data_IF_856908822569
#
_entry.id   IF_856908822569
#
_cell.length_a   1.000
_cell.length_b   1.000
_cell.length_c   1.000
_cell.angle_alpha   90.00
_cell.angle_beta   90.00
_cell.angle_gamma   90.00
#
_symmetry.space_group_name_H-M   'P 1'
#
loop_
_entity.id
_entity.type
_entity.pdbx_description
1 polymer ?
#
# COMPACT_ATOMS: atom_id res chain seq x y z
N UNK A 1 -4.24 -10.35 -5.06
CA UNK A 1 -3.77 -10.77 -4.44
C UNK A 1 -1.88 -11.44 -4.33
N UNK A 2 -1.72 -11.10 -5.52
CA UNK A 2 -0.40 -11.60 -6.13
C UNK A 2 0.77 -10.93 -5.12
N UNK A 3 0.24 -10.24 -3.87
CA UNK A 3 1.56 -9.66 -2.92
C UNK A 3 1.05 -9.93 -2.06
N UNK A 4 0.33 -10.82 -1.74
CA UNK A 4 -0.25 -11.50 -0.43
C UNK A 4 1.16 -12.34 0.36
N UNK A 5 1.87 -13.27 -0.19
CA UNK A 5 2.81 -13.93 -0.23
C UNK A 5 4.04 -13.14 0.20
N UNK A 6 4.12 -11.69 -0.77
CA UNK A 6 5.40 -11.16 -0.61
C UNK A 6 5.15 -10.09 0.91
N UNK A 7 3.96 -9.60 1.37
CA UNK A 7 3.57 -8.99 2.78
C UNK A 7 3.90 -9.91 3.37
N UNK A 8 3.59 -10.87 3.53
CA UNK A 8 3.88 -12.17 4.56
C UNK A 8 5.23 -12.11 5.34
N UNK A 9 5.74 -12.74 3.85
CA UNK A 9 6.99 -12.90 3.75
C UNK A 9 8.21 -11.58 4.44
N UNK A 10 7.92 -10.53 3.45
CA UNK A 10 8.39 -9.84 3.96
C UNK A 10 8.37 -9.33 5.51
N UNK A 11 7.23 -9.16 6.28
CA UNK A 11 7.38 -9.22 7.69
C UNK A 11 8.07 -10.70 8.73
N UNK A 12 8.19 -11.35 7.87
CA UNK A 12 8.88 -12.36 8.75
C UNK A 12 10.15 -12.55 8.75
N UNK A 13 11.18 -12.02 7.71
CA UNK A 13 12.47 -12.03 7.66
C UNK A 13 12.94 -10.70 7.43
N UNK A 14 14.59 -10.30 8.44
CA UNK A 14 14.64 -9.23 7.98
C UNK A 14 15.47 -9.23 6.98
N UNK A 15 15.77 -7.83 6.39
CA UNK A 15 16.52 -7.36 5.71
C UNK A 15 17.86 -7.67 5.40
N UNK A 16 18.57 -8.00 6.68
CA UNK A 16 19.49 -8.33 7.00
C UNK A 16 20.23 -9.63 6.42
N UNK A 17 19.29 -10.23 6.21
CA UNK A 17 19.49 -11.93 6.05
C UNK A 17 18.97 -11.92 4.72
N UNK A 18 17.81 -11.06 3.62
CA UNK A 18 17.79 -11.50 2.84
C UNK A 18 17.44 -10.36 1.80
N UNK A 19 18.06 -10.42 0.64
CA UNK A 19 17.82 -9.07 -0.82
C UNK A 19 15.89 -9.80 -1.07
N UNK A 20 15.25 -8.85 -0.09
CA UNK A 20 13.75 -9.25 -0.45
C UNK A 20 13.31 -8.61 -2.15
N UNK A 21 14.20 -7.80 -2.80
CA UNK A 21 13.22 -7.83 -3.92
C UNK A 21 14.21 -8.75 -4.88
N UNK A 22 14.96 -9.59 -4.74
CA UNK A 22 15.83 -10.53 -5.29
C UNK A 22 15.41 -11.28 -4.71
N UNK A 23 14.82 -11.86 -3.55
CA UNK A 23 14.24 -13.27 -3.14
C UNK A 23 12.72 -13.64 -3.81
N UNK A 24 12.17 -12.31 -3.57
CA UNK A 24 10.40 -12.38 -4.83
C UNK A 24 10.80 -12.10 -6.03
N UNK A 25 11.74 -11.64 -6.49
CA UNK A 25 12.04 -11.85 -8.25
C UNK A 25 10.43 -9.97 -8.29
N UNK A 26 10.91 -9.26 -6.96
CA UNK A 26 10.22 -7.80 -7.16
C UNK A 26 11.07 -6.77 -8.10
N UNK A 27 10.68 -5.98 -8.52
CA UNK A 27 11.25 -4.54 -9.32
C UNK A 27 11.43 -3.51 -8.70
N UNK A 28 12.25 -3.14 -8.39
CA UNK A 28 12.62 -1.84 -7.38
C UNK A 28 12.78 -1.05 -8.35
N UNK A 29 12.27 0.15 -8.63
CA UNK A 29 12.13 1.38 -8.97
C UNK A 29 12.56 2.50 -8.05
N UNK A 30 12.97 3.47 -8.40
CA UNK A 30 13.66 4.78 -7.73
C UNK A 30 12.78 6.12 -7.72
N UNK A 31 12.13 6.24 -6.77
CA UNK A 31 11.25 7.53 -6.75
C UNK A 31 12.06 8.79 -7.09
N UNK A 32 11.50 9.65 -7.69
CA UNK A 32 11.34 10.70 -7.86
C UNK A 32 11.92 11.59 -6.95
N UNK A 33 11.24 11.92 -6.13
CA UNK A 33 11.17 12.61 -4.89
C UNK A 33 11.59 12.51 -3.37
N UNK A 34 12.04 11.29 -3.40
CA UNK A 34 13.08 10.95 -1.92
C UNK A 34 14.00 9.73 -2.52
N UNK A 35 14.50 9.56 -3.72
CA UNK A 35 14.94 8.53 -3.94
C UNK A 35 14.83 6.78 -3.55
N UNK A 36 13.86 7.08 -2.68
CA UNK A 36 13.12 5.38 -2.00
C UNK A 36 12.84 4.67 -3.35
N UNK A 37 13.06 3.20 -3.11
CA UNK A 37 12.28 2.30 -4.09
C UNK A 37 11.12 2.10 -3.94
N UNK A 38 10.14 2.06 -4.78
CA UNK A 38 9.12 1.47 -4.57
C UNK A 38 9.10 0.26 -5.59
N UNK A 39 7.91 -0.31 -5.71
CA UNK A 39 7.61 -1.94 -5.91
C UNK A 39 7.08 -1.66 -7.26
N UNK A 40 7.38 -1.86 -8.51
CA UNK A 40 7.05 -1.84 -9.94
C UNK A 40 5.44 -2.92 -9.97
N UNK A 41 5.71 -3.34 -9.50
CA UNK A 41 4.52 -4.88 -9.87
C UNK A 41 3.22 -4.22 -8.93
N UNK A 42 3.32 -3.38 -7.44
CA UNK A 42 2.02 -2.55 -6.98
C UNK A 42 1.36 -2.13 -7.91
N UNK A 43 0.37 -1.57 -7.72
CA UNK A 43 -0.40 -0.97 -8.82
C UNK A 43 -0.68 0.80 -8.01
N UNK A 44 -0.40 0.64 -7.15
CA UNK A 44 -0.60 1.76 -6.25
C UNK A 44 1.01 1.96 -5.65
N UNK A 45 1.48 2.87 -5.66
CA UNK A 45 2.77 3.32 -4.61
C UNK A 45 3.10 4.44 -4.16
N UNK A 46 3.26 4.72 -3.43
CA UNK A 46 3.46 6.10 -2.19
C UNK A 46 4.69 6.38 -1.67
N UNK A 47 5.57 7.60 -2.38
CA UNK A 47 6.17 8.35 -2.00
C UNK A 47 6.18 9.08 -0.71
N UNK A 48 7.22 8.83 0.60
CA UNK A 48 6.68 9.52 1.29
C UNK A 48 8.00 10.00 2.21
N UNK A 49 7.96 11.35 3.15
CA UNK A 49 8.74 11.80 3.91
C UNK A 49 8.13 11.31 4.99
N UNK A 50 9.06 10.94 6.11
CA UNK A 50 8.98 10.55 7.55
C UNK A 50 8.84 11.56 8.14
N UNK A 51 8.26 12.11 8.71
CA UNK A 51 7.43 13.48 9.69
C UNK A 51 7.87 13.22 10.90
N UNK A 52 7.51 12.36 11.78
CA UNK A 52 7.41 11.33 12.89
C UNK A 52 7.58 10.12 13.18
N UNK A 53 8.95 10.01 14.40
CA UNK A 53 9.39 8.57 14.59
C UNK A 53 8.51 8.50 16.30
N UNK A 54 8.35 7.76 16.71
CA UNK A 54 7.53 7.25 18.25
C UNK A 54 8.01 6.29 18.21
N UNK A 55 8.80 5.43 19.13
CA UNK A 55 8.82 4.21 19.77
C UNK A 55 8.47 3.73 21.05
N UNK A 56 8.06 2.82 20.39
CA UNK A 56 6.98 2.06 21.35
C UNK A 56 7.23 1.00 21.56
N UNK A 57 8.13 0.62 22.57
CA UNK A 57 9.09 -0.39 22.77
C UNK A 57 9.40 -1.62 21.53
N UNK A 58 9.36 -2.57 21.39
CA UNK A 58 9.67 -3.31 20.58
C UNK A 58 9.04 -2.84 19.11
N UNK A 59 7.98 -1.77 18.77
CA UNK A 59 7.94 -1.33 17.53
C UNK A 59 8.28 0.14 17.54
N UNK A 60 8.30 0.60 16.21
CA UNK A 60 8.54 1.91 16.08
C UNK A 60 7.51 2.35 15.26
N UNK A 61 6.57 3.56 15.52
CA UNK A 61 5.45 4.35 14.73
C UNK A 61 6.17 5.38 13.98
N UNK A 62 5.70 5.37 12.58
CA UNK A 62 6.29 6.30 11.77
C UNK A 62 5.07 6.61 10.90
N UNK A 63 5.30 8.38 10.82
CA UNK A 63 4.05 9.45 10.41
C UNK A 63 4.80 9.75 9.09
N UNK A 64 4.38 9.19 7.59
CA UNK A 64 4.94 10.15 6.47
C UNK A 64 3.90 11.25 5.81
N UNK A 65 4.63 12.34 5.27
CA UNK A 65 4.00 12.64 4.44
C UNK A 65 3.87 11.77 3.13
N UNK A 66 3.01 11.81 2.02
CA UNK A 66 3.03 11.51 1.14
C UNK A 66 3.54 12.64 -0.15
N UNK A 67 4.28 12.25 -0.80
CA UNK A 67 4.70 13.97 -1.69
C UNK A 67 4.96 12.72 -3.29
N UNK A 68 4.98 12.05 -3.57
CA UNK A 68 4.22 11.51 -4.98
C UNK A 68 3.54 10.00 -4.85
N UNK A 69 2.70 10.02 -5.68
CA UNK A 69 1.66 8.92 -6.01
C UNK A 69 2.36 8.45 -7.38
N UNK A 70 2.61 7.01 -7.56
CA UNK A 70 2.55 6.50 -9.26
C UNK A 70 1.32 5.15 -9.31
N UNK A 71 0.45 5.58 -10.11
CA UNK A 71 -1.02 4.50 -10.26
C UNK A 71 -0.76 4.07 -11.65
N UNK A 72 -1.20 2.97 -11.64
CA UNK A 72 -0.93 2.06 -12.68
C UNK A 72 -2.05 2.19 -13.77
N UNK A 73 -2.26 2.78 -15.45
CA UNK A 73 -3.28 2.66 -15.89
C UNK A 73 -4.29 2.56 -15.39
N UNK A 74 -4.56 1.12 -15.56
CA UNK A 74 -5.82 0.06 -15.18
C UNK A 74 -6.47 0.12 -13.92
N UNK A 75 -5.84 1.33 -13.03
CA UNK A 75 -6.19 1.51 -12.04
C UNK A 75 -6.84 2.84 -11.55
N UNK A 76 -7.30 3.88 -12.52
CA UNK A 76 -7.99 4.66 -12.70
C UNK A 76 -9.31 4.62 -13.33
N UNK A 77 -10.05 5.42 -12.90
CA UNK A 77 -11.59 5.40 -13.69
C UNK A 77 -11.16 6.90 -14.81
N UNK A 78 -12.07 7.02 -15.62
CA UNK A 78 -11.48 7.97 -16.67
C UNK A 78 -12.04 9.30 -15.56
N UNK A 79 -12.48 9.61 -15.02
CA UNK A 79 -12.36 10.50 -13.77
C UNK A 79 -11.55 11.10 -13.23
N UNK A 80 -9.92 9.94 -13.46
CA UNK A 80 -8.66 10.18 -12.34
C UNK A 80 -9.11 9.69 -10.93
N UNK A 81 -10.38 8.84 -10.59
CA UNK A 81 -10.06 8.08 -9.15
C UNK A 81 -9.85 6.89 -9.43
N UNK A 82 -9.57 6.17 -8.25
CA UNK A 82 -9.24 4.58 -8.03
C UNK A 82 -10.36 4.11 -8.29
N UNK A 83 -10.51 3.35 -8.93
CA UNK A 83 -11.41 2.38 -9.30
C UNK A 83 -11.36 1.15 -8.75
N UNK A 84 -11.55 0.65 -7.55
CA UNK A 84 -11.33 -0.19 -6.16
C UNK A 84 -11.86 -1.52 -7.17
N UNK A 85 -12.58 -1.36 -8.21
CA UNK A 85 -13.01 -3.43 -8.47
C UNK A 85 -11.75 -3.60 -9.53
N UNK A 86 -10.98 -2.60 -9.45
CA UNK A 86 -9.41 -3.07 -10.62
C UNK A 86 -8.44 -3.62 -9.31
N UNK A 87 -8.44 -3.21 -8.04
CA UNK A 87 -7.91 -3.57 -7.18
C UNK A 87 -8.41 -4.90 -6.48
N UNK A 88 -7.04 -5.74 -5.46
CA UNK A 88 -7.44 -6.87 -5.24
C UNK A 88 -6.63 -6.82 -4.17
N UNK A 89 -7.46 -5.85 -3.21
CA UNK A 89 -6.69 -5.75 -1.81
C UNK A 89 -7.03 -6.27 -0.74
N UNK A 90 -6.32 -6.72 0.71
CA UNK A 90 -6.59 -7.46 1.36
C UNK A 90 -6.14 -6.94 2.76
N UNK A 91 -6.51 -7.41 3.88
CA UNK A 91 -6.51 -6.76 5.10
C UNK A 91 -5.70 -7.85 6.30
N UNK A 92 -5.07 -6.98 7.07
CA UNK A 92 -4.49 -7.98 8.45
C UNK A 92 -5.26 -7.82 9.71
N UNK A 93 -6.20 -8.75 10.02
CA UNK A 93 -6.65 -8.59 10.64
C UNK A 93 -6.26 -9.52 12.07
N UNK A 94 -5.67 -9.68 12.45
CA UNK A 94 -4.48 -10.58 13.31
C UNK A 94 -4.94 -11.75 14.32
N UNK A 95 -4.12 -12.91 13.85
CA UNK A 95 -3.12 -13.05 13.14
C UNK A 95 -3.16 -13.48 11.30
N UNK A 96 -4.93 -13.20 11.26
CA UNK A 96 -5.15 -13.54 9.36
C UNK A 96 -4.90 -12.81 8.70
N UNK A 97 -5.06 -13.09 7.33
CA UNK A 97 -5.35 -11.91 6.08
C UNK A 97 -6.79 -12.35 5.22
N UNK A 98 -7.62 -11.20 5.52
CA UNK A 98 -8.64 -10.56 4.48
C UNK A 98 -9.36 -10.69 3.52
N UNK A 99 -9.62 -10.38 2.72
CA UNK A 99 -10.54 -9.56 1.26
C UNK A 99 -11.07 -8.84 1.88
N UNK A 100 -10.89 -7.81 1.05
CA UNK A 100 -12.14 -6.53 1.24
C UNK A 100 -13.06 -6.80 0.66
N UNK A 101 -14.48 -6.74 1.26
CA UNK A 101 -15.56 -6.73 1.12
C UNK A 101 -16.53 -5.92 -0.13
N UNK A 102 -17.51 -6.27 -0.06
CA UNK A 102 -18.40 -5.53 -1.21
C UNK A 102 -18.49 -4.06 -0.99
N UNK A 103 -18.57 -3.18 -1.90
CA UNK A 103 -18.90 -1.42 -0.89
C UNK A 103 -19.92 -1.54 -0.06
N UNK A 104 -19.92 -0.59 1.28
CA UNK A 104 -21.21 -0.53 2.17
C UNK A 104 -21.97 0.86 2.07
N UNK A 105 -21.42 1.85 0.87
CA UNK A 105 -21.28 3.24 0.53
C UNK A 105 -20.35 4.19 0.50
N UNK A 106 -20.88 5.54 0.20
CA UNK A 106 -19.93 6.33 0.02
C UNK A 106 -19.78 7.54 0.62
N UNK A 107 -18.92 7.88 0.69
CA UNK A 107 -18.33 8.96 1.85
C UNK A 107 -19.36 10.04 1.59
N UNK A 108 -20.12 10.57 2.97
CA UNK A 108 -21.21 11.49 3.38
C UNK A 108 -22.47 10.97 2.57
N UNK A 109 -22.67 9.43 2.30
CA UNK A 109 -23.98 9.10 2.34
C UNK A 109 -25.09 9.27 3.44
N UNK A 110 -24.78 9.62 4.74
CA UNK A 110 -25.54 9.39 5.26
C UNK A 110 -26.31 10.92 5.64
N UNK A 111 -25.83 11.87 4.88
CA UNK A 111 -26.60 13.41 4.48
C UNK A 111 -26.72 13.73 2.82
N UNK A 112 -26.45 12.98 2.14
CA UNK A 112 -26.76 12.77 0.73
C UNK A 112 -27.90 12.88 0.87
N UNK A 113 -28.56 12.25 1.26
CA UNK A 113 -30.26 11.85 0.95
C UNK A 113 -31.03 13.05 1.17
N UNK A 114 -30.46 14.19 1.69
CA UNK A 114 -31.21 15.62 1.80
C UNK A 114 -31.91 16.10 0.69
N UNK A 115 -31.23 15.83 -0.13
CA UNK A 115 -31.74 16.37 -1.75
C UNK A 115 -33.19 16.51 -2.21
#
# INVERSE_FOLDING_TARGET
NETLYATDYCGNVSGRDVDKFKELGLTPVKGDETGCHYIDECPINMECRVRHKIVLGSHELFIGEVVAAYVRDGVLTPEGRVNMSNLDLFTYVGPDYYSIGRKLGQYGYSVSSRS
#
